data_IF_950429961462
#
_entry.id   IF_950429961462
#
_cell.length_a   1.000
_cell.length_b   1.000
_cell.length_c   1.000
_cell.angle_alpha   90.00
_cell.angle_beta   90.00
_cell.angle_gamma   90.00
#
_symmetry.space_group_name_H-M   'P 1'
#
loop_
_entity.id
_entity.type
_entity.pdbx_description
1 polymer ?
#
# COMPACT_ATOMS: atom_id res chain seq x y z
N UNK A 1 4.82 8.78 5.72
CA UNK A 1 4.94 8.57 4.56
C UNK A 1 6.07 9.25 4.09
N UNK A 2 6.45 10.20 3.65
CA UNK A 2 7.52 10.87 2.95
C UNK A 2 8.75 9.48 3.09
N UNK A 3 8.81 9.47 3.96
CA UNK A 3 10.04 8.47 4.90
C UNK A 3 10.12 7.08 3.86
N UNK A 4 9.13 6.62 3.70
CA UNK A 4 8.91 4.92 3.20
C UNK A 4 10.08 4.83 2.05
N UNK A 5 10.55 3.34 1.75
CA UNK A 5 10.49 3.18 0.87
C UNK A 5 10.17 3.27 0.14
N UNK A 6 10.73 3.55 -1.72
CA UNK A 6 10.05 3.66 -2.46
C UNK A 6 9.45 2.52 -2.86
N UNK A 7 9.44 1.23 -3.08
CA UNK A 7 8.72 0.08 -3.23
C UNK A 7 7.64 0.27 -2.31
N UNK A 8 7.68 0.63 -0.79
CA UNK A 8 6.26 0.98 -0.20
C UNK A 8 5.40 1.88 -0.50
N UNK A 9 6.04 3.32 -1.37
CA UNK A 9 5.48 4.45 -1.69
C UNK A 9 4.28 3.68 -2.99
N UNK A 10 5.36 3.18 -3.92
CA UNK A 10 4.75 2.50 -4.88
C UNK A 10 3.05 1.32 -4.86
N UNK A 11 3.67 0.42 -3.86
CA UNK A 11 2.48 0.04 -3.35
C UNK A 11 0.93 0.50 -2.92
N UNK A 12 1.50 1.97 -2.34
CA UNK A 12 0.29 3.11 -1.90
C UNK A 12 -0.21 3.19 -2.59
N UNK A 13 0.10 4.03 -3.66
CA UNK A 13 0.36 4.71 -4.74
C UNK A 13 -1.19 3.76 -5.15
N UNK A 14 -0.44 2.60 -5.86
CA UNK A 14 -1.62 1.04 -6.05
C UNK A 14 -2.50 1.07 -5.64
N UNK A 15 -2.26 0.68 -4.14
CA UNK A 15 -3.14 1.02 -3.52
C UNK A 15 -4.54 1.57 -3.19
N UNK A 16 -3.97 2.78 -3.58
CA UNK A 16 -5.35 3.70 -3.32
C UNK A 16 -6.16 4.25 -5.21
N UNK A 17 -5.49 3.97 -6.13
CA UNK A 17 -5.87 3.99 -7.71
C UNK A 17 -6.50 2.34 -7.64
N UNK A 18 -6.37 1.29 -6.64
CA UNK A 18 -6.97 0.00 -6.95
C UNK A 18 -8.22 0.76 -6.45
N UNK A 19 -8.69 1.75 -5.64
CA UNK A 19 -9.95 1.60 -5.23
C UNK A 19 -11.08 2.58 -6.40
N UNK A 20 -10.30 2.91 -7.36
CA UNK A 20 -10.83 3.47 -8.53
C UNK A 20 -11.55 2.70 -9.12
N UNK A 21 -11.05 1.39 -9.38
CA UNK A 21 -12.05 0.26 -9.91
C UNK A 21 -12.94 -0.68 -9.24
N UNK A 22 -12.31 -0.72 -7.60
CA UNK A 22 -12.92 -1.57 -7.06
C UNK A 22 -12.88 -1.01 -5.40
N UNK A 23 -14.20 -0.69 -4.76
CA UNK A 23 -14.44 0.22 -3.81
C UNK A 23 -14.02 -0.15 -2.47
N UNK A 24 -13.96 -2.30 -2.24
CA UNK A 24 -13.69 -2.53 -1.20
C UNK A 24 -11.78 -2.98 -1.45
N UNK A 25 -12.08 -3.97 -0.26
CA UNK A 25 -10.63 -5.03 -0.38
C UNK A 25 -10.91 -6.48 -1.12
N UNK A 26 -11.36 -6.63 -1.82
CA UNK A 26 -11.84 -8.44 -2.05
C UNK A 26 -11.12 -8.60 -3.12
N UNK A 27 -11.37 -10.17 -3.12
CA UNK A 27 -10.13 -10.57 -3.96
C UNK A 27 -10.18 -9.95 -5.61
N UNK A 28 -10.63 -9.08 -6.56
CA UNK A 28 -10.61 -8.71 -7.83
C UNK A 28 -9.85 -7.69 -7.45
N UNK A 29 -9.79 -6.40 -6.05
CA UNK A 29 -9.29 -5.22 -5.62
C UNK A 29 -7.38 -6.29 -5.90
N UNK A 30 -7.29 -7.22 -4.47
CA UNK A 30 -5.96 -7.51 -4.56
C UNK A 30 -5.24 -8.01 -5.94
N UNK A 31 -6.31 -8.55 -7.19
CA UNK A 31 -5.76 -8.56 -8.51
C UNK A 31 -5.38 -7.40 -8.99
N UNK A 32 -6.47 -6.24 -8.94
CA UNK A 32 -5.47 -5.23 -9.73
C UNK A 32 -4.54 -4.93 -8.78
N UNK A 33 -3.76 -4.70 -7.51
CA UNK A 33 -3.06 -4.56 -6.45
C UNK A 33 -1.95 -4.99 -7.44
N UNK A 34 -1.84 -6.79 -6.82
CA UNK A 34 -0.60 -7.40 -8.06
C UNK A 34 -0.32 -7.20 -9.23
N UNK A 35 -1.35 -6.99 -9.88
CA UNK A 35 -0.97 -6.13 -11.61
C UNK A 35 -0.13 -4.81 -11.45
N UNK A 36 -0.72 -3.84 -10.89
CA UNK A 36 0.43 -2.96 -10.97
C UNK A 36 2.10 -2.76 -10.31
N UNK A 37 1.84 -3.92 -8.90
CA UNK A 37 3.25 -3.60 -8.22
C UNK A 37 3.57 -5.06 -7.93
N UNK A 38 3.09 -6.38 -8.39
CA UNK A 38 4.18 -7.15 -8.19
C UNK A 38 3.42 -8.23 -6.86
N UNK A 39 4.17 -8.68 -6.00
CA UNK A 39 4.20 -9.31 -4.57
C UNK A 39 3.87 -8.31 -3.36
N UNK A 40 2.75 -7.87 -3.51
CA UNK A 40 2.12 -6.95 -2.70
C UNK A 40 2.70 -7.09 -0.65
N UNK A 41 2.72 -8.37 -0.59
CA UNK A 41 3.04 -8.78 1.06
C UNK A 41 4.26 -8.12 1.67
N UNK A 42 5.33 -8.12 1.37
CA UNK A 42 6.50 -7.31 1.49
C UNK A 42 5.87 -5.99 2.07
N UNK A 43 5.31 -5.32 1.43
CA UNK A 43 4.76 -3.62 1.66
C UNK A 43 3.98 -3.66 2.77
N UNK A 44 2.98 -4.31 2.49
CA UNK A 44 1.78 -4.53 3.76
C UNK A 44 2.28 -5.04 5.09
N UNK A 45 3.30 -6.21 5.39
CA UNK A 45 4.29 -5.94 6.25
C UNK A 45 5.13 -4.70 7.02
N UNK A 46 5.68 -4.63 5.93
CA UNK A 46 6.54 -3.50 6.10
C UNK A 46 5.50 -2.18 6.78
N UNK A 47 4.48 -1.92 6.45
CA UNK A 47 3.17 -0.75 6.92
C UNK A 47 2.67 -1.08 8.14
N UNK A 48 2.58 -2.48 8.10
CA UNK A 48 2.00 -3.12 9.77
C UNK A 48 3.26 -2.61 10.51
N UNK A 49 4.38 -2.99 10.08
CA UNK A 49 5.31 -2.94 11.24
C UNK A 49 6.20 -1.45 11.53
N UNK A 50 5.88 -0.73 10.54
CA UNK A 50 6.50 0.89 10.92
C UNK A 50 5.33 1.98 10.76
N UNK A 51 3.99 1.22 10.19
CA UNK A 51 2.96 1.84 10.50
C UNK A 51 2.51 3.28 11.36
N UNK A 52 2.58 2.86 13.04
CA UNK A 52 2.50 3.36 14.00
C UNK A 52 3.83 4.84 13.93
N UNK A 53 4.74 4.13 13.69
CA UNK A 53 5.77 5.38 13.86
C UNK A 53 5.70 6.40 13.01
N UNK A 54 4.91 6.12 11.62
CA UNK A 54 4.78 6.94 10.54
C UNK A 54 4.08 8.12 10.84
N UNK A 55 2.95 7.92 11.90
CA UNK A 55 1.41 8.35 12.41
C UNK A 55 2.50 9.63 12.83
N UNK A 56 3.66 9.71 14.06
CA UNK A 56 4.02 10.28 15.03
C UNK A 56 4.80 11.42 14.58
N UNK A 57 5.38 11.59 13.11
CA UNK A 57 6.10 12.61 11.96
C UNK A 57 5.01 14.01 11.84
N UNK A 58 3.42 13.68 12.25
CA UNK A 58 2.54 14.30 11.32
C UNK A 58 1.67 15.34 12.20
N UNK A 59 2.32 15.35 13.53
CA UNK A 59 1.61 16.34 14.19
C UNK A 59 2.36 17.52 14.73
#
# INVERSE_FOLDING_TARGET
VVMAPPAVIDYLAAHEVAHLVHADHSPAYWAVVQRLVGDHHPHRKWLRDNGPALHAVGR
#
